data_IF_264244038700
#
_entry.id   IF_264244038700
#
_cell.length_a   1.000
_cell.length_b   1.000
_cell.length_c   1.000
_cell.angle_alpha   90.00
_cell.angle_beta   90.00
_cell.angle_gamma   90.00
#
_symmetry.space_group_name_H-M   'P 1'
#
loop_
_entity.id
_entity.type
_entity.pdbx_description
1 polymer ?
#
# COMPACT_ATOMS: atom_id res chain seq x y z
N UNK A 1 -25.14 -9.11 -14.21
CA UNK A 1 -24.52 -10.79 -13.97
C UNK A 1 -22.54 -10.13 -14.18
N UNK A 2 -22.14 -9.29 -13.02
CA UNK A 2 -20.64 -9.23 -13.35
C UNK A 2 -20.48 -10.66 -13.89
N UNK A 3 -19.57 -10.57 -14.90
CA UNK A 3 -18.55 -12.18 -14.97
C UNK A 3 -17.59 -12.64 -13.88
N UNK A 4 -16.95 -13.44 -13.97
CA UNK A 4 -15.63 -14.13 -13.35
C UNK A 4 -14.45 -13.15 -13.98
N UNK A 5 -14.02 -12.43 -12.99
CA UNK A 5 -12.73 -11.37 -13.50
C UNK A 5 -12.04 -12.37 -13.91
N UNK A 6 -11.04 -12.32 -14.95
CA UNK A 6 -10.31 -13.21 -15.60
C UNK A 6 -8.88 -12.84 -14.95
N UNK A 7 -7.98 -14.11 -14.71
CA UNK A 7 -6.79 -14.20 -14.13
C UNK A 7 -5.83 -13.47 -14.68
N UNK A 8 -5.03 -12.58 -13.91
CA UNK A 8 -4.11 -11.61 -14.41
C UNK A 8 -4.87 -10.31 -14.52
N UNK A 9 -6.14 -9.62 -14.43
CA UNK A 9 -6.27 -8.42 -14.71
C UNK A 9 -6.47 -7.52 -13.06
N UNK A 10 -6.48 -8.72 -12.45
CA UNK A 10 -6.47 -7.91 -11.29
C UNK A 10 -4.84 -7.61 -10.10
N UNK A 11 -4.47 -6.05 -9.67
CA UNK A 11 -3.06 -5.84 -9.36
C UNK A 11 -2.98 -4.99 -7.87
N UNK A 12 -1.82 -5.28 -6.74
CA UNK A 12 -2.16 -5.05 -5.54
C UNK A 12 -1.16 -3.97 -5.49
N UNK A 13 -1.32 -3.03 -5.59
CA UNK A 13 -0.29 -1.69 -5.73
C UNK A 13 -1.18 -0.36 -4.11
N UNK A 14 -0.27 0.13 -4.24
CA UNK A 14 -0.42 0.99 -3.59
C UNK A 14 -0.59 2.26 -4.05
N UNK A 15 -1.47 3.85 -4.37
CA UNK A 15 -1.40 4.57 -4.71
C UNK A 15 -2.01 5.99 -4.07
N UNK A 16 -1.27 7.08 -3.97
CA UNK A 16 -1.09 8.01 -2.78
C UNK A 16 -2.40 8.64 -3.06
N UNK A 17 -3.24 8.56 -1.81
CA UNK A 17 -4.86 9.20 -1.45
C UNK A 17 -5.81 8.52 -2.16
N UNK A 18 -5.35 7.47 -2.92
CA UNK A 18 -6.33 6.54 -3.60
C UNK A 18 -7.35 5.68 -2.60
N UNK A 19 -7.11 5.78 -1.25
CA UNK A 19 -8.25 4.89 -0.05
C UNK A 19 -8.28 3.43 -0.52
N UNK A 20 -7.34 2.92 -1.50
CA UNK A 20 -7.22 1.22 -1.96
C UNK A 20 -6.07 0.81 -2.41
N UNK A 21 -5.88 -0.48 -2.26
CA UNK A 21 -5.08 -1.30 -2.93
C UNK A 21 -4.98 -2.05 -3.60
N UNK A 22 -5.92 -2.68 -4.27
CA UNK A 22 -6.78 -3.03 -5.15
C UNK A 22 -7.26 -2.29 -6.13
N UNK A 23 -6.53 -3.08 -7.86
CA UNK A 23 -7.15 -2.38 -8.97
C UNK A 23 -7.14 -3.47 -9.86
N UNK A 24 -8.28 -3.43 -10.79
CA UNK A 24 -8.96 -3.82 -11.86
C UNK A 24 -9.83 -3.62 -12.21
N UNK A 25 -10.97 -4.49 -13.55
CA UNK A 25 -11.94 -4.22 -14.36
C UNK A 25 -12.78 -4.08 -12.67
N UNK A 26 -13.97 -3.10 -12.91
CA UNK A 26 -14.73 -2.49 -12.43
C UNK A 26 -15.62 -3.66 -11.19
N UNK A 27 -16.00 -3.07 -10.41
CA UNK A 27 -16.11 -3.55 -9.39
C UNK A 27 -15.67 -4.40 -7.93
N UNK A 28 -14.84 -3.58 -7.77
CA UNK A 28 -13.83 -4.37 -6.39
C UNK A 28 -14.95 -4.63 -5.47
N UNK A 29 -16.42 -3.57 -5.13
CA UNK A 29 -16.99 -4.20 -3.54
C UNK A 29 -17.98 -5.63 -4.39
N UNK A 30 -17.89 -6.53 -5.54
CA UNK A 30 -18.20 -7.76 -5.30
C UNK A 30 -17.26 -8.67 -5.71
N UNK A 31 -16.54 -8.51 -5.41
CA UNK A 31 -15.14 -9.57 -5.46
C UNK A 31 -15.52 -10.54 -3.81
N UNK A 32 -15.13 -11.93 -4.13
CA UNK A 32 -15.41 -12.31 -2.88
C UNK A 32 -14.58 -12.38 -1.63
N UNK A 33 -14.08 -11.41 -1.06
CA UNK A 33 -13.57 -11.14 -0.18
C UNK A 33 -13.92 -10.52 0.93
N UNK A 34 -13.57 -11.36 2.34
CA UNK A 34 -14.43 -11.02 3.63
C UNK A 34 -14.15 -9.82 4.14
N UNK A 35 -15.11 -9.38 4.79
CA UNK A 35 -15.40 -7.65 5.12
C UNK A 35 -13.92 -7.78 6.16
N UNK A 36 -13.27 -8.11 6.77
CA UNK A 36 -12.29 -8.43 7.68
C UNK A 36 -10.91 -8.05 6.74
N UNK A 37 -10.70 -8.96 5.44
CA UNK A 37 -9.60 -8.13 4.86
C UNK A 37 -9.96 -6.63 3.81
N UNK A 38 -11.19 -6.68 3.69
CA UNK A 38 -11.88 -5.52 3.04
C UNK A 38 -11.31 -3.70 4.32
N UNK A 39 -11.51 -4.13 5.41
CA UNK A 39 -11.02 -3.54 6.19
C UNK A 39 -9.75 -3.40 6.35
N UNK A 40 -8.82 -4.45 6.89
CA UNK A 40 -7.61 -4.23 6.81
C UNK A 40 -6.74 -3.76 5.38
N UNK A 41 -7.24 -4.18 3.85
CA UNK A 41 -7.09 -3.70 2.72
C UNK A 41 -7.01 -2.14 2.91
N UNK A 42 -8.37 -1.64 3.54
CA UNK A 42 -8.72 -0.05 3.34
C UNK A 42 -7.52 0.25 4.74
N UNK A 43 -7.67 -0.13 5.77
CA UNK A 43 -6.18 0.61 6.67
C UNK A 43 -4.95 0.12 6.50
N UNK A 44 -4.91 -0.75 5.02
CA UNK A 44 -3.22 -0.38 4.34
C UNK A 44 -3.35 1.08 3.62
N UNK A 45 -3.77 1.40 3.07
CA UNK A 45 -4.20 2.41 2.20
C UNK A 45 -3.94 3.08 2.58
N UNK A 46 -4.51 3.74 4.55
CA UNK A 46 -4.56 4.71 4.97
C UNK A 46 -3.12 4.78 5.71
N UNK A 47 -2.98 3.24 6.07
CA UNK A 47 -1.27 3.65 6.99
C UNK A 47 -0.18 4.31 5.45
N UNK A 48 -0.35 3.70 4.32
CA UNK A 48 0.51 4.13 3.13
C UNK A 48 0.34 5.76 2.90
N UNK A 49 -0.40 6.46 3.09
CA UNK A 49 -0.38 7.31 2.89
C UNK A 49 0.32 8.38 4.24
N UNK A 50 -0.01 7.82 5.60
CA UNK A 50 0.86 8.37 6.50
C UNK A 50 2.35 7.60 6.43
N UNK A 51 2.90 7.13 5.41
CA UNK A 51 4.22 6.91 4.92
C UNK A 51 4.88 8.09 3.98
N UNK A 52 4.13 8.85 3.49
CA UNK A 52 4.50 10.31 2.50
C UNK A 52 4.51 11.52 3.08
N UNK A 53 5.58 12.49 2.53
CA UNK A 53 5.54 13.63 3.34
C UNK A 53 4.45 14.73 2.65
N UNK A 54 3.25 14.45 2.87
CA UNK A 54 1.93 15.61 2.25
C UNK A 54 2.40 17.11 1.87
N UNK A 55 3.10 17.73 3.11
CA UNK A 55 3.29 18.74 3.15
C UNK A 55 4.47 19.24 2.05
N UNK A 56 5.50 18.58 1.49
CA UNK A 56 6.19 18.42 0.13
C UNK A 56 6.87 16.93 0.22
N UNK A 57 6.52 16.22 -1.07
CA UNK A 57 6.50 15.05 -1.50
C UNK A 57 7.94 14.69 -1.97
N UNK A 58 8.92 15.84 -2.50
CA UNK A 58 10.44 15.53 -2.74
C UNK A 58 11.23 15.25 -1.05
N UNK A 59 10.78 15.93 -0.10
CA UNK A 59 11.70 15.43 1.25
C UNK A 59 11.07 14.25 2.04
N UNK A 60 11.84 13.72 2.45
CA UNK A 60 11.67 12.60 3.52
C UNK A 60 10.41 12.29 4.12
N UNK A 61 9.99 10.95 3.57
CA UNK A 61 8.82 10.42 4.10
C UNK A 61 8.83 10.10 6.32
N UNK A 62 7.84 10.09 6.73
CA UNK A 62 8.63 10.07 8.39
C UNK A 62 8.73 8.78 9.19
N UNK A 63 8.58 8.14 8.47
CA UNK A 63 8.84 6.66 8.51
C UNK A 63 10.24 6.11 8.75
N UNK A 64 10.52 5.40 10.27
CA UNK A 64 11.46 4.76 10.40
C UNK A 64 11.71 3.46 9.38
N UNK A 65 13.04 2.92 9.18
CA UNK A 65 12.66 1.32 8.54
C UNK A 65 12.27 0.12 9.89
N UNK A 66 12.04 0.46 10.77
CA UNK A 66 11.06 -0.14 11.94
C UNK A 66 9.44 -0.41 11.46
N UNK A 67 9.41 0.61 11.24
CA UNK A 67 8.23 0.87 10.63
C UNK A 67 7.66 0.39 9.09
N UNK A 68 8.60 1.31 8.07
CA UNK A 68 8.80 0.21 6.61
C UNK A 68 8.60 -1.06 7.04
N UNK A 69 9.13 -2.13 7.73
CA UNK A 69 9.69 -3.74 7.51
C UNK A 69 8.37 -3.72 8.24
N UNK A 70 7.72 -3.39 9.30
CA UNK A 70 6.54 -3.65 9.86
C UNK A 70 5.29 -4.21 8.39
N UNK A 71 5.43 -2.49 7.44
CA UNK A 71 4.37 -2.65 7.08
C UNK A 71 4.36 -3.32 5.77
N UNK A 72 5.42 -3.73 5.45
CA UNK A 72 5.77 -4.48 4.28
C UNK A 72 5.51 -5.80 4.65
N UNK A 73 5.85 -6.29 5.96
CA UNK A 73 5.42 -7.54 6.15
C UNK A 73 3.50 -7.79 6.08
N UNK A 74 3.22 -6.79 7.06
CA UNK A 74 1.37 -6.48 7.16
C UNK A 74 1.17 -6.70 5.35
N UNK A 75 1.92 -6.11 4.33
CA UNK A 75 1.17 -6.04 2.93
C UNK A 75 1.43 -7.37 2.18
N UNK A 76 2.39 -7.68 2.43
CA UNK A 76 2.96 -8.87 1.84
C UNK A 76 1.80 -9.80 2.73
N UNK A 77 1.40 -10.33 3.75
CA UNK A 77 0.49 -10.93 4.39
C UNK A 77 -0.70 -10.81 3.49
N UNK A 78 -1.28 -9.30 3.50
CA UNK A 78 -2.45 -9.27 2.51
C UNK A 78 -2.89 -9.23 1.75
N UNK A 79 -1.65 -9.52 1.06
CA UNK A 79 -2.11 -9.88 -0.25
C UNK A 79 -1.79 -11.59 -0.93
N UNK A 80 -0.90 -12.12 0.17
CA UNK A 80 -1.17 -13.66 0.29
C UNK A 80 -3.09 -14.04 0.23
N UNK A 81 -3.26 -13.50 1.58
CA UNK A 81 -5.08 -13.92 1.62
C UNK A 81 -5.71 -13.28 0.36
N UNK A 82 -5.67 -12.00 -0.31
CA UNK A 82 -6.24 -11.86 -1.51
C UNK A 82 -6.60 -12.74 -2.26
N UNK A 83 -5.23 -13.20 -2.74
CA UNK A 83 -4.82 -14.80 -3.77
C UNK A 83 -5.67 -15.74 -3.12
N UNK A 84 -5.72 -16.60 -1.67
CA UNK A 84 -6.21 -17.19 -1.02
C UNK A 84 -7.83 -17.20 -1.35
N UNK A 85 -8.15 -16.03 -0.74
CA UNK A 85 -9.70 -15.68 -0.93
C UNK A 85 -10.04 -15.54 -2.11
N UNK A 86 -9.64 -14.51 -2.92
CA UNK A 86 -10.01 -15.09 -4.89
C UNK A 86 -9.72 -16.15 -5.42
N UNK A 87 -8.96 -17.31 -4.84
CA UNK A 87 -8.76 -18.61 -5.70
C UNK A 87 -7.80 -18.07 -7.05
N UNK A 88 -7.25 -16.91 -7.29
CA UNK A 88 -6.04 -16.49 -8.20
C UNK A 88 -5.04 -15.87 -8.08
N UNK A 89 -4.44 -15.72 -8.67
CA UNK A 89 -3.05 -15.26 -8.99
C UNK A 89 -3.57 -13.39 -8.93
N UNK A 90 -2.95 -12.52 -8.27
CA UNK A 90 -3.17 -11.04 -8.44
C UNK A 90 -1.68 -10.50 -8.77
N UNK A 91 -1.38 -9.79 -9.82
CA UNK A 91 -0.20 -9.21 -9.59
C UNK A 91 0.25 -8.01 -8.62
N UNK A 92 1.59 -8.88 -8.33
CA UNK A 92 2.44 -7.77 -7.19
C UNK A 92 2.92 -6.58 -8.26
N UNK A 93 2.18 -5.43 -7.60
CA UNK A 93 2.83 -4.42 -8.02
C UNK A 93 3.22 -3.20 -6.49
N UNK A 94 3.40 -4.09 -5.00
CA UNK A 94 3.32 -3.51 -4.55
C UNK A 94 5.17 -3.29 -4.50
N UNK A 95 5.94 -1.94 -3.91
CA UNK A 95 7.13 -1.62 -4.00
C UNK A 95 7.36 -1.79 -2.52
N UNK A 96 8.47 -2.25 -1.94
CA UNK A 96 8.72 -2.01 -0.18
C UNK A 96 9.27 -0.67 0.23
N UNK A 97 8.25 -0.49 1.03
CA UNK A 97 9.02 1.28 1.69
C UNK A 97 10.42 0.65 2.32
N UNK A 98 11.24 1.64 2.27
CA UNK A 98 12.58 1.61 3.41
C UNK A 98 12.59 3.46 3.89
N UNK A 99 13.16 3.24 5.23
CA UNK A 99 13.45 4.84 5.16
C UNK A 99 14.27 5.56 4.43
N UNK A 100 14.14 6.76 4.31
CA UNK A 100 15.06 7.29 3.31
C UNK A 100 16.08 7.89 4.24
N UNK A 101 17.11 7.51 3.29
CA UNK A 101 18.17 7.71 3.66
C UNK A 101 18.68 8.87 4.48
N UNK A 102 18.31 10.17 4.43
CA UNK A 102 18.17 11.59 4.25
C UNK A 102 17.43 11.88 5.57
N UNK A 103 16.36 10.87 6.38
CA UNK A 103 15.40 11.30 7.14
C UNK A 103 16.02 11.71 8.13
N UNK A 104 17.26 10.68 9.13
CA UNK A 104 18.02 11.58 9.96
C UNK A 104 18.29 12.83 9.93
N UNK A 105 18.74 13.31 8.88
CA UNK A 105 19.33 14.56 8.05
C UNK A 105 18.37 16.01 8.88
N UNK A 106 16.77 15.16 7.89
CA UNK A 106 15.47 15.96 7.71
C UNK A 106 15.25 16.55 8.97
N UNK A 107 14.99 15.02 10.00
CA UNK A 107 14.66 15.23 11.35
C UNK A 107 15.35 16.33 12.25
N UNK A 108 16.85 16.58 11.84
CA UNK A 108 17.59 17.68 13.09
C UNK A 108 17.12 18.83 12.68
N UNK A 109 16.66 18.97 11.23
CA UNK A 109 16.80 20.43 10.98
C UNK A 109 16.11 20.55 9.24
N UNK A 110 14.17 20.42 9.31
CA UNK A 110 13.68 19.93 8.69
C UNK A 110 13.40 21.60 7.61
N UNK A 111 13.88 22.80 8.56
CA UNK A 111 13.81 23.97 7.62
C UNK A 111 15.29 24.40 7.01
N UNK A 112 15.88 23.80 7.42
CA UNK A 112 17.52 23.95 6.43
C UNK A 112 17.44 22.94 5.07
N UNK A 113 16.32 21.67 5.22
CA UNK A 113 16.94 20.41 4.32
C UNK A 113 17.06 20.84 3.44
N UNK A 114 17.92 20.34 2.59
CA UNK A 114 18.42 20.15 1.11
C UNK A 114 18.40 18.95 0.79
N UNK A 115 17.89 18.63 -0.22
CA UNK A 115 18.17 17.10 -1.05
C UNK A 115 19.43 17.24 -2.40
#
# INVERSE_FOLDING_TARGET
MAGPVPPGELRFAFDAGSGTVLWGPADLAALPLSDGLRAELASLAAQYDESLNWDYPPDPGPWREARCARFNADARDALERVRAELGQEVEDGFVELHEDPDLGRYLADPKGFER
#
